data_IF_488549401796
#
_entry.id   IF_488549401796
#
_cell.length_a   1.000
_cell.length_b   1.000
_cell.length_c   1.000
_cell.angle_alpha   90.00
_cell.angle_beta   90.00
_cell.angle_gamma   90.00
#
_symmetry.space_group_name_H-M   'P 1'
#
loop_
_entity.id
_entity.type
_entity.pdbx_description
1 polymer ?
#
# COMPACT_ATOMS: atom_id res chain seq x y z
N UNK A 1 40.55 -11.82 -14.33
CA UNK A 1 39.29 -12.18 -13.55
C UNK A 1 39.35 -11.13 -12.58
N UNK A 2 38.38 -10.51 -12.50
CA UNK A 2 38.14 -9.49 -11.43
C UNK A 2 38.05 -9.94 -10.40
N UNK A 3 38.67 -9.28 -9.25
CA UNK A 3 38.34 -9.79 -7.77
C UNK A 3 36.58 -9.71 -7.34
N UNK A 4 36.29 -10.07 -6.33
CA UNK A 4 35.03 -10.30 -5.91
C UNK A 4 34.25 -8.50 -5.39
N UNK A 5 35.45 -7.55 -5.26
CA UNK A 5 35.45 -6.75 -4.60
C UNK A 5 35.30 -5.61 -5.67
N UNK A 6 36.01 -5.97 -7.07
CA UNK A 6 35.86 -5.56 -8.40
C UNK A 6 35.09 -5.65 -8.61
N UNK A 7 34.11 -6.59 -8.69
CA UNK A 7 32.74 -7.20 -9.12
C UNK A 7 31.87 -6.32 -8.51
N UNK A 8 31.56 -6.17 -6.77
CA UNK A 8 31.28 -5.25 -6.01
C UNK A 8 31.10 -4.14 -6.78
N UNK A 9 32.45 -2.94 -6.99
CA UNK A 9 32.87 -1.79 -6.82
C UNK A 9 31.80 -1.43 -8.37
N UNK A 10 31.91 -2.51 -9.04
CA UNK A 10 31.44 -2.00 -10.48
C UNK A 10 29.40 -2.45 -10.39
N UNK A 11 29.44 -3.15 -9.84
CA UNK A 11 28.10 -3.85 -9.71
C UNK A 11 26.95 -2.96 -8.87
N UNK A 12 27.56 -2.17 -7.76
CA UNK A 12 27.04 -1.45 -6.84
C UNK A 12 26.48 -0.15 -7.71
N UNK A 13 24.79 -0.06 -7.18
CA UNK A 13 24.18 1.06 -7.82
C UNK A 13 23.85 1.73 -6.11
N UNK A 14 24.55 2.93 -5.98
CA UNK A 14 24.46 3.87 -4.53
C UNK A 14 23.63 5.36 -4.80
N UNK A 15 22.54 5.38 -3.82
CA UNK A 15 21.65 6.51 -3.83
C UNK A 15 22.04 6.98 -2.57
N UNK A 16 22.98 8.04 -2.40
CA UNK A 16 23.36 7.86 -0.66
C UNK A 16 22.76 9.17 0.24
N UNK A 17 22.08 9.95 -0.73
CA UNK A 17 21.00 10.94 -0.65
C UNK A 17 19.60 10.87 0.05
N UNK A 18 19.34 9.39 -0.58
CA UNK A 18 18.36 8.39 0.02
C UNK A 18 18.75 7.34 1.14
N UNK A 19 19.94 7.10 1.19
CA UNK A 19 20.72 6.09 2.34
C UNK A 19 20.56 4.89 1.54
N UNK A 20 20.08 4.44 0.23
CA UNK A 20 19.94 3.05 -0.20
C UNK A 20 21.01 2.68 -1.32
N UNK A 21 21.34 1.53 -1.37
CA UNK A 21 21.72 1.08 -2.24
C UNK A 21 21.47 -0.49 -2.73
N UNK A 22 21.86 -0.55 -3.96
CA UNK A 22 21.54 -2.06 -4.47
C UNK A 22 22.79 -2.90 -5.21
N UNK A 23 23.21 -3.87 -4.43
CA UNK A 23 24.31 -4.73 -5.09
C UNK A 23 24.19 -5.57 -6.24
N UNK A 24 24.40 -5.79 -7.16
CA UNK A 24 24.04 -6.98 -8.07
C UNK A 24 25.07 -7.94 -8.35
N UNK A 25 26.46 -7.68 -7.66
CA UNK A 25 27.76 -8.36 -7.79
C UNK A 25 27.59 -9.82 -7.95
N UNK A 26 26.71 -10.20 -7.25
CA UNK A 26 26.32 -11.79 -7.02
C UNK A 26 24.95 -12.46 -8.02
N UNK A 27 24.46 -11.03 -8.95
CA UNK A 27 24.04 -11.46 -10.34
C UNK A 27 24.39 -11.05 -11.38
N UNK A 28 25.68 -11.00 -11.33
CA UNK A 28 26.48 -10.51 -12.48
C UNK A 28 25.19 -10.83 -14.62
N UNK A 29 24.78 -9.64 -14.48
CA UNK A 29 24.71 -10.03 -16.23
C UNK A 29 25.65 -10.62 -17.28
N UNK A 30 25.39 -11.36 -17.98
CA UNK A 30 26.19 -11.71 -19.15
C UNK A 30 26.77 -10.28 -19.96
N UNK A 31 28.02 -10.47 -20.75
CA UNK A 31 28.12 -9.70 -21.77
C UNK A 31 27.30 -8.98 -22.69
N UNK A 32 27.08 -8.10 -22.94
CA UNK A 32 25.92 -7.94 -24.56
C UNK A 32 24.55 -8.29 -23.94
N UNK A 33 24.66 -8.34 -22.27
CA UNK A 33 23.08 -8.52 -22.14
C UNK A 33 22.42 -6.88 -22.20
N UNK A 34 22.66 -5.82 -21.47
CA UNK A 34 22.55 -4.56 -21.92
C UNK A 34 21.89 -4.11 -23.20
N UNK A 35 22.67 -4.21 -23.90
CA UNK A 35 22.69 -4.03 -25.47
C UNK A 35 21.47 -5.09 -25.76
N UNK A 36 20.77 -6.17 -25.65
CA UNK A 36 20.36 -6.95 -26.11
C UNK A 36 18.80 -6.63 -25.37
N UNK A 37 18.97 -6.29 -24.23
CA UNK A 37 17.68 -5.63 -23.53
C UNK A 37 17.66 -4.19 -23.47
N UNK A 38 17.87 -3.59 -24.49
CA UNK A 38 17.83 -2.30 -24.72
C UNK A 38 16.12 -1.72 -25.59
N UNK A 39 16.25 -2.65 -26.70
CA UNK A 39 14.77 -2.44 -27.57
C UNK A 39 13.66 -2.47 -25.79
N UNK A 40 13.46 -3.48 -25.17
CA UNK A 40 12.52 -3.60 -24.11
C UNK A 40 12.40 -2.74 -22.95
N UNK A 41 14.10 -2.03 -22.41
CA UNK A 41 13.61 -1.00 -21.80
C UNK A 41 13.67 0.33 -21.91
N UNK A 42 13.80 0.61 -23.70
CA UNK A 42 13.05 1.52 -24.21
C UNK A 42 11.14 1.50 -24.34
N UNK A 43 11.36 0.23 -24.48
CA UNK A 43 9.49 0.36 -24.63
C UNK A 43 8.99 0.64 -23.10
N UNK A 44 9.57 -0.36 -22.11
CA UNK A 44 9.40 -0.28 -20.43
C UNK A 44 9.62 0.93 -19.97
N UNK A 45 10.06 1.86 -20.72
CA UNK A 45 10.08 3.49 -20.12
C UNK A 45 8.88 4.34 -20.96
N UNK A 46 9.00 3.83 -22.58
CA UNK A 46 7.62 4.72 -22.84
C UNK A 46 6.09 4.42 -22.63
N UNK A 47 5.93 3.13 -22.14
CA UNK A 47 4.81 2.74 -21.63
C UNK A 47 4.85 3.26 -20.64
N UNK A 48 5.39 3.20 -19.38
CA UNK A 48 5.55 3.67 -18.10
C UNK A 48 4.99 5.71 -17.98
N UNK A 49 5.71 6.11 -18.85
CA UNK A 49 5.41 7.52 -19.33
C UNK A 49 4.04 7.86 -20.12
N UNK A 50 3.49 6.60 -20.87
CA UNK A 50 1.71 6.65 -21.30
C UNK A 50 1.35 6.51 -19.72
N UNK A 51 1.05 5.48 -19.05
CA UNK A 51 0.57 5.12 -18.12
C UNK A 51 0.25 6.28 -16.81
N UNK A 52 1.17 7.10 -17.23
CA UNK A 52 1.62 8.16 -15.88
C UNK A 52 0.88 9.77 -16.58
N UNK A 53 0.76 9.26 -17.61
CA UNK A 53 -0.24 10.28 -18.41
C UNK A 53 -1.72 9.92 -18.86
N UNK A 54 -2.16 8.83 -18.15
CA UNK A 54 -3.57 8.43 -17.92
C UNK A 54 -3.84 7.47 -18.70
N UNK A 55 -2.95 6.82 -18.96
CA UNK A 55 -3.66 5.18 -20.54
C UNK A 55 -3.99 4.35 -19.65
N UNK A 56 -5.28 3.96 -19.92
CA UNK A 56 -5.51 2.97 -19.87
C UNK A 56 -4.69 1.44 -19.47
N UNK A 57 -4.55 0.74 -18.55
CA UNK A 57 -3.54 -0.20 -18.34
C UNK A 57 -4.37 -1.02 -18.04
N UNK A 58 -5.82 -1.15 -17.33
CA UNK A 58 -6.70 -1.96 -16.94
C UNK A 58 -7.80 -2.41 -18.28
N UNK A 59 -7.40 -3.13 -19.31
CA UNK A 59 -8.90 -2.71 -20.51
C UNK A 59 -10.07 -3.65 -20.23
N UNK A 60 -10.01 -4.60 -19.38
CA UNK A 60 -11.50 -5.15 -18.78
C UNK A 60 -12.25 -4.39 -18.34
N UNK A 61 -11.40 -3.44 -17.12
CA UNK A 61 -12.57 -2.38 -16.29
C UNK A 61 -12.51 -1.14 -17.02
N UNK A 62 -11.52 -0.67 -18.28
CA UNK A 62 -11.35 0.44 -18.60
C UNK A 62 -10.74 1.34 -18.02
N UNK A 63 -10.08 1.10 -16.96
CA UNK A 63 -9.60 1.99 -16.05
C UNK A 63 -7.79 2.17 -15.83
N UNK A 64 -7.41 3.90 -16.18
CA UNK A 64 -6.45 4.06 -15.70
C UNK A 64 -5.71 3.10 -13.96
N UNK A 65 -4.22 3.42 -14.39
CA UNK A 65 -3.24 3.24 -12.87
C UNK A 65 -2.49 4.16 -12.73
N UNK A 66 -3.12 4.92 -11.78
CA UNK A 66 -2.15 6.01 -11.05
C UNK A 66 -1.89 6.41 -9.65
N UNK A 67 -1.67 5.12 -9.23
CA UNK A 67 -0.93 4.98 -7.38
C UNK A 67 0.48 5.88 -7.15
N UNK A 68 1.05 6.10 -8.43
CA UNK A 68 1.89 7.35 -8.85
C UNK A 68 1.55 8.62 -8.47
N UNK A 69 0.19 9.01 -8.58
CA UNK A 69 0.25 10.57 -8.26
C UNK A 69 -0.39 10.75 -7.00
N UNK A 70 -0.35 9.82 -6.20
CA UNK A 70 -0.42 9.88 -4.80
C UNK A 70 0.90 10.33 -3.75
N UNK A 71 1.72 9.96 -4.55
CA UNK A 71 3.28 11.05 -4.09
C UNK A 71 3.65 12.04 -4.52
N UNK A 72 3.13 12.22 -5.76
CA UNK A 72 3.27 13.11 -7.21
C UNK A 72 2.16 14.02 -7.56
N UNK A 73 1.08 14.64 -6.62
CA UNK A 73 -0.15 14.66 -7.39
C UNK A 73 0.04 16.01 -8.43
N UNK A 74 0.94 16.60 -8.94
CA UNK A 74 1.57 17.82 -9.96
C UNK A 74 1.37 16.65 -11.14
N UNK A 75 1.61 15.31 -11.22
CA UNK A 75 1.77 14.54 -12.15
C UNK A 75 0.66 14.18 -12.56
N UNK A 76 -0.19 14.10 -12.17
CA UNK A 76 -1.70 13.80 -12.20
C UNK A 76 -1.94 13.97 -13.72
N UNK A 77 -2.69 13.67 -14.53
CA UNK A 77 -3.55 13.87 -15.86
C UNK A 77 -4.42 15.20 -16.01
N UNK A 78 -5.07 14.89 -14.65
CA UNK A 78 -6.11 16.11 -15.04
C UNK A 78 -5.79 16.65 -12.92
N UNK A 79 -5.77 18.07 -13.54
CA UNK A 79 -6.05 19.04 -12.27
C UNK A 79 -7.01 18.63 -10.96
N UNK A 80 -8.08 18.43 -11.38
CA UNK A 80 -9.17 17.51 -10.18
C UNK A 80 -8.79 16.34 -9.23
N UNK A 81 -7.98 15.74 -9.91
CA UNK A 81 -7.37 14.35 -9.47
C UNK A 81 -5.92 14.81 -8.76
N UNK A 82 -5.60 16.17 -8.80
CA UNK A 82 -4.36 16.62 -8.38
C UNK A 82 -5.05 16.79 -6.77
N UNK A 83 -5.98 17.92 -7.08
CA UNK A 83 -6.50 18.67 -6.12
C UNK A 83 -7.13 17.74 -5.19
N UNK A 84 -7.95 16.55 -5.30
CA UNK A 84 -8.67 15.67 -4.53
C UNK A 84 -7.65 15.04 -3.92
N UNK A 85 -6.51 14.72 -4.49
CA UNK A 85 -5.67 13.52 -3.36
C UNK A 85 -4.66 14.79 -2.47
N UNK A 86 -4.46 16.14 -2.80
CA UNK A 86 -3.91 17.17 -1.63
C UNK A 86 -5.18 17.01 -0.37
N UNK A 87 -6.28 17.18 -1.26
CA UNK A 87 -7.45 17.72 0.30
C UNK A 87 -7.49 16.58 0.92
N UNK A 88 -7.40 14.98 0.49
CA UNK A 88 -7.64 14.01 0.82
C UNK A 88 -6.50 13.74 2.22
N UNK A 89 -5.16 13.86 1.55
CA UNK A 89 -4.06 13.73 3.09
C UNK A 89 -4.22 15.21 3.97
N UNK A 90 -4.78 16.41 3.47
CA UNK A 90 -4.86 17.24 4.66
C UNK A 90 -6.16 17.10 5.28
N UNK A 91 -7.01 15.92 4.86
CA UNK A 91 -8.38 15.86 5.34
C UNK A 91 -7.95 15.08 6.80
N UNK A 92 -6.86 13.75 6.01
CA UNK A 92 -6.58 12.65 7.19
C UNK A 92 -5.79 13.14 8.16
N UNK A 93 -4.66 14.27 8.17
CA UNK A 93 -3.97 14.47 9.24
C UNK A 93 -4.89 15.27 9.96
N UNK A 94 -5.89 16.28 9.16
CA UNK A 94 -6.92 17.02 10.21
C UNK A 94 -8.14 16.23 11.00
N UNK A 95 -8.37 14.91 10.45
CA UNK A 95 -9.14 13.91 11.43
C UNK A 95 -8.15 13.53 12.52
N UNK A 96 -6.99 13.00 12.33
CA UNK A 96 -6.00 12.40 12.99
C UNK A 96 -5.74 13.54 14.12
N UNK A 97 -5.61 14.64 13.83
CA UNK A 97 -5.18 15.76 14.66
C UNK A 97 -6.15 16.22 16.00
N UNK A 98 -7.95 16.09 15.21
CA UNK A 98 -9.06 16.19 15.94
C UNK A 98 -9.01 14.84 17.04
N UNK A 99 -8.85 13.97 16.54
CA UNK A 99 -9.11 12.59 17.23
C UNK A 99 -8.05 12.81 18.47
N UNK A 100 -6.79 12.85 18.26
CA UNK A 100 -5.18 13.14 19.21
C UNK A 100 -5.77 14.14 20.31
N UNK A 101 -6.80 15.09 19.88
CA UNK A 101 -6.82 16.37 20.69
C UNK A 101 -8.15 16.07 21.33
N UNK A 102 -9.14 15.01 21.40
CA UNK A 102 -10.08 14.85 21.93
C UNK A 102 -11.26 15.25 21.44
N UNK A 103 -10.91 16.16 20.64
CA UNK A 103 -12.27 16.63 20.00
C UNK A 103 -13.11 15.62 19.42
N UNK A 104 -12.55 14.78 18.31
CA UNK A 104 -13.82 13.61 17.94
C UNK A 104 -12.93 12.25 18.95
N UNK A 105 -14.45 11.58 19.64
CA UNK A 105 -13.82 10.60 20.73
C UNK A 105 -15.15 9.51 20.71
N UNK A 106 -14.62 8.83 21.58
CA UNK A 106 -15.72 7.92 22.05
C UNK A 106 -16.53 8.08 22.33
N UNK A 107 -17.59 7.19 23.26
CA UNK A 107 -18.28 7.19 24.22
C UNK A 107 -17.97 7.26 25.29
N UNK A 108 -16.36 6.23 25.44
CA UNK A 108 -16.21 6.59 26.66
C UNK A 108 -14.94 7.36 27.25
N UNK A 109 -14.80 8.20 26.24
CA UNK A 109 -13.30 9.38 26.02
C UNK A 109 -12.71 9.04 24.68
N UNK A 110 -11.54 9.88 25.31
CA UNK A 110 -10.59 9.89 23.73
C UNK A 110 -10.27 8.56 23.35
N UNK A 111 -9.97 8.68 22.36
CA UNK A 111 -9.41 7.14 21.49
C UNK A 111 -8.38 6.65 21.91
N UNK A 112 -8.23 5.22 22.27
CA UNK A 112 -6.94 4.73 22.82
C UNK A 112 -6.37 3.79 21.69
N UNK A 113 -7.60 3.22 21.53
CA UNK A 113 -7.14 1.67 20.15
C UNK A 113 -7.75 2.33 18.54
N UNK A 114 -7.16 1.86 17.88
CA UNK A 114 -7.93 2.06 16.95
C UNK A 114 -8.06 0.56 16.22
N UNK A 115 -9.23 0.05 15.46
CA UNK A 115 -9.64 -1.50 15.03
C UNK A 115 -9.74 -0.97 13.53
N UNK A 116 -8.99 -2.03 12.72
CA UNK A 116 -8.32 -1.63 11.07
C UNK A 116 -9.42 -3.41 10.39
N UNK A 117 -10.42 -2.35 9.87
CA UNK A 117 -10.88 -4.25 9.43
C UNK A 117 -11.10 -3.99 7.92
N UNK A 118 -10.56 -4.92 7.30
CA UNK A 118 -10.10 -4.80 5.57
C UNK A 118 -9.34 -5.89 5.12
N UNK A 119 -9.08 -6.62 4.00
CA UNK A 119 -8.28 -7.75 3.63
C UNK A 119 -7.83 -7.13 2.39
N UNK A 120 -6.48 -8.22 1.85
CA UNK A 120 -5.74 -7.79 1.17
C UNK A 120 -4.45 -6.61 1.20
N UNK A 121 -5.03 -5.62 0.40
CA UNK A 121 -4.80 -4.60 0.23
C UNK A 121 -4.80 -3.02 0.78
N UNK A 122 -6.33 -3.72 1.72
CA UNK A 122 -6.85 -2.83 2.55
C UNK A 122 -6.16 -3.37 4.01
N UNK A 123 -5.23 -4.64 4.40
CA UNK A 123 -4.63 -5.08 5.43
C UNK A 123 -3.02 -4.77 5.04
N UNK A 124 -2.99 -5.68 4.00
CA UNK A 124 -1.64 -6.01 4.39
C UNK A 124 -0.21 -4.62 4.48
N UNK A 125 -0.47 -4.16 3.75
CA UNK A 125 0.32 -2.59 3.93
C UNK A 125 0.14 -1.79 5.00
N UNK A 126 -1.11 -1.47 5.64
CA UNK A 126 -1.32 -0.58 6.88
C UNK A 126 -0.33 -1.72 8.26
N UNK A 127 -0.70 -2.88 7.86
CA UNK A 127 -0.30 -3.63 8.92
C UNK A 127 1.26 -3.44 8.65
N UNK A 128 1.99 -3.23 7.69
CA UNK A 128 3.53 -3.83 7.54
C UNK A 128 4.07 -2.43 7.62
N UNK A 129 3.29 -0.70 7.50
CA UNK A 129 3.39 0.45 8.20
C UNK A 129 3.45 0.25 9.58
N UNK A 130 2.70 -0.18 10.04
CA UNK A 130 2.43 -0.14 11.48
C UNK A 130 3.51 -0.67 12.29
N UNK A 131 3.66 -1.85 11.86
CA UNK A 131 4.85 -2.59 12.55
C UNK A 131 6.19 -2.05 11.89
N UNK A 132 6.26 -1.59 11.15
CA UNK A 132 7.68 -1.20 10.60
C UNK A 132 7.72 0.30 11.18
N UNK A 133 6.81 1.15 11.37
CA UNK A 133 7.47 2.73 12.17
C UNK A 133 6.67 2.85 13.01
N UNK A 134 5.96 2.01 14.22
CA UNK A 134 5.40 2.39 15.17
C UNK A 134 6.37 1.78 16.65
N UNK A 135 5.67 2.16 17.25
CA UNK A 135 6.53 2.11 18.66
C UNK A 135 5.75 2.55 19.84
N UNK A 136 6.84 2.73 21.03
CA UNK A 136 6.57 3.90 22.35
C UNK A 136 5.71 5.31 22.10
N UNK A 137 5.97 5.61 21.17
CA UNK A 137 5.28 6.83 20.58
C UNK A 137 3.78 6.78 19.94
N UNK A 138 3.55 6.01 19.78
CA UNK A 138 2.03 5.53 19.62
C UNK A 138 0.96 6.24 19.88
N UNK A 139 -0.03 7.10 19.16
CA UNK A 139 -0.51 7.66 20.21
C UNK A 139 -2.01 6.41 20.02
N UNK A 140 -2.40 5.89 18.76
CA UNK A 140 -3.29 4.60 19.14
C UNK A 140 -2.70 3.35 18.79
N UNK A 141 -3.03 2.31 19.80
CA UNK A 141 -2.59 0.85 19.82
C UNK A 141 -3.65 0.66 18.16
N UNK A 142 -3.06 -0.22 17.38
CA UNK A 142 -3.56 -0.67 16.14
C UNK A 142 -3.91 -1.85 16.32
N UNK A 143 -5.41 -2.67 15.84
CA UNK A 143 -5.49 -4.16 16.05
C UNK A 143 -6.35 -4.36 14.61
N UNK A 144 -5.93 -5.76 13.77
CA UNK A 144 -6.70 -5.30 12.50
C UNK A 144 -7.23 -6.98 12.61
N UNK A 145 -8.74 -6.78 11.73
CA UNK A 145 -9.30 -7.70 11.14
C UNK A 145 -8.93 -7.88 9.74
N UNK A 146 -8.30 -8.76 9.21
CA UNK A 146 -8.11 -9.08 8.19
C UNK A 146 -8.47 -10.36 7.30
N UNK A 147 -9.39 -11.03 7.84
CA UNK A 147 -10.23 -12.16 7.22
C UNK A 147 -11.31 -12.61 8.64
N UNK A 148 -12.32 -13.78 8.00
CA UNK A 148 -12.89 -13.92 8.52
C UNK A 148 -13.19 -15.33 9.48
N UNK A 149 -11.75 -15.77 10.09
CA UNK A 149 -11.99 -16.57 11.09
C UNK A 149 -12.41 -16.11 12.46
N UNK A 150 -13.39 -16.79 12.91
CA UNK A 150 -13.85 -16.34 14.07
C UNK A 150 -13.05 -16.01 15.15
N UNK A 151 -11.81 -17.20 15.52
CA UNK A 151 -10.91 -17.26 16.54
C UNK A 151 -10.02 -16.14 16.35
N UNK A 152 -9.69 -15.69 15.47
CA UNK A 152 -9.25 -14.08 15.03
C UNK A 152 -10.15 -13.36 15.56
N UNK A 153 -10.71 -13.30 15.39
CA UNK A 153 -11.58 -11.89 15.45
C UNK A 153 -11.98 -11.99 16.88
N UNK A 154 -12.31 -13.23 17.21
CA UNK A 154 -12.16 -13.20 18.86
C UNK A 154 -10.88 -13.03 19.71
N UNK A 155 -9.99 -13.08 19.49
CA UNK A 155 -8.19 -12.49 19.78
C UNK A 155 -8.45 -10.97 19.51
N UNK A 156 -9.14 -10.60 18.71
CA UNK A 156 -8.96 -9.25 18.74
C UNK A 156 -9.58 -8.29 19.71
N UNK A 157 -10.61 -8.58 19.93
CA UNK A 157 -11.97 -8.49 20.65
C UNK A 157 -11.03 -8.19 22.24
N UNK A 158 -10.57 -9.90 22.41
CA UNK A 158 -9.88 -10.16 23.79
C UNK A 158 -8.88 -9.04 23.98
N UNK A 159 -7.76 -8.78 22.67
CA UNK A 159 -6.49 -7.77 23.21
C UNK A 159 -7.75 -6.53 23.37
N UNK A 160 -8.40 -6.26 22.77
CA UNK A 160 -9.23 -4.94 23.13
C UNK A 160 -9.66 -4.58 24.49
N UNK A 161 -9.79 -6.30 25.14
CA UNK A 161 -10.19 -5.91 26.28
C UNK A 161 -11.07 -5.28 27.03
N UNK A 162 -12.51 -4.88 26.39
CA UNK A 162 -13.56 -3.81 26.89
C UNK A 162 -13.23 -2.55 26.48
N UNK A 163 -12.33 -1.86 25.90
CA UNK A 163 -12.26 -0.77 25.21
C UNK A 163 -12.95 -0.68 24.04
N UNK A 164 -13.98 -1.01 23.86
CA UNK A 164 -14.77 -0.48 22.77
C UNK A 164 -14.91 1.09 22.85
N UNK A 165 -15.91 1.32 23.96
CA UNK A 165 -15.95 2.81 24.03
C UNK A 165 -14.73 3.88 23.86
N UNK A 166 -13.72 3.29 23.72
CA UNK A 166 -12.57 4.54 23.27
C UNK A 166 -11.43 3.67 22.12
N UNK A 167 -12.63 2.75 21.55
CA UNK A 167 -11.75 2.52 20.20
C UNK A 167 -12.32 2.77 18.97
N UNK A 168 -11.95 3.31 18.02
CA UNK A 168 -12.08 3.46 16.86
C UNK A 168 -11.85 2.57 15.70
N UNK A 169 -13.18 2.85 15.06
CA UNK A 169 -12.54 1.53 13.91
C UNK A 169 -12.78 2.24 12.46
N UNK A 170 -11.87 1.61 11.71
CA UNK A 170 -11.92 1.90 10.08
C UNK A 170 -12.75 0.57 9.47
N UNK A 171 -13.10 1.04 8.37
CA UNK A 171 -13.62 -0.06 7.75
C UNK A 171 -13.31 0.49 6.27
N UNK A 172 -12.74 -0.34 5.52
CA UNK A 172 -11.89 -0.32 4.82
C UNK A 172 -12.53 -1.33 3.56
N UNK A 173 -13.23 -0.60 2.32
CA UNK A 173 -13.39 -2.12 1.31
C UNK A 173 -13.79 -0.79 -0.16
N UNK A 174 -12.99 -0.77 -1.37
CA UNK A 174 -13.62 0.27 -2.40
C UNK A 174 -15.11 -0.23 -2.72
N UNK A 175 -15.51 -1.15 -2.95
CA UNK A 175 -16.88 -1.81 -3.51
C UNK A 175 -18.35 -1.72 -2.10
N UNK A 176 -17.59 -1.70 -0.84
CA UNK A 176 -18.50 -2.17 0.37
C UNK A 176 -18.98 -3.45 0.12
N UNK A 177 -18.88 -4.27 -1.08
CA UNK A 177 -19.83 -5.61 -1.74
C UNK A 177 -18.66 -6.74 -1.13
N UNK A 178 -17.31 -6.53 -0.47
CA UNK A 178 -16.47 -7.89 -0.64
C UNK A 178 -16.78 -8.30 0.72
N UNK A 179 -16.89 -9.61 1.06
CA UNK A 179 -17.43 -10.20 1.93
C UNK A 179 -16.67 -10.24 3.55
N UNK A 180 -15.65 -9.86 3.02
CA UNK A 180 -14.44 -10.07 4.46
C UNK A 180 -14.90 -9.10 5.08
N UNK A 181 -14.52 -8.16 4.90
CA UNK A 181 -14.22 -6.73 5.51
C UNK A 181 -16.06 -6.31 5.41
N UNK A 182 -17.29 -6.81 4.82
CA UNK A 182 -18.23 -6.64 5.42
C UNK A 182 -18.59 -7.31 6.60
N UNK A 183 -18.06 -8.71 6.80
CA UNK A 183 -18.45 -10.04 7.89
C UNK A 183 -17.74 -9.32 9.03
N UNK A 184 -16.43 -8.48 8.65
CA UNK A 184 -15.80 -7.79 10.05
C UNK A 184 -16.52 -6.83 10.51
N UNK A 185 -16.82 -5.93 9.40
CA UNK A 185 -17.70 -4.69 10.42
C UNK A 185 -19.26 -5.44 11.11
N UNK A 186 -20.17 -6.07 10.62
CA UNK A 186 -20.85 -6.60 10.96
C UNK A 186 -20.53 -7.23 12.20
N UNK A 187 -19.72 -8.04 12.66
CA UNK A 187 -19.13 -8.80 13.66
C UNK A 187 -18.68 -7.57 15.08
N UNK A 188 -17.85 -6.71 14.38
CA UNK A 188 -17.31 -5.17 15.22
C UNK A 188 -19.04 -4.61 15.66
N UNK A 189 -20.20 -4.38 14.95
CA UNK A 189 -21.19 -3.81 14.85
C UNK A 189 -21.85 -4.52 16.38
N UNK A 190 -21.75 -6.13 16.05
CA UNK A 190 -22.49 -6.74 17.22
C UNK A 190 -22.39 -6.30 18.37
N UNK A 191 -20.36 -6.51 18.21
CA UNK A 191 -19.36 -6.48 19.53
C UNK A 191 -20.27 -4.76 20.15
N UNK A 192 -20.27 -4.18 19.74
CA UNK A 192 -20.67 -2.66 20.19
C UNK A 192 -21.73 -2.64 20.47
N UNK A 193 -22.76 -3.29 19.86
CA UNK A 193 -24.00 -3.29 20.74
C UNK A 193 -24.19 -4.50 21.96
N UNK A 194 -23.77 -5.11 21.73
CA UNK A 194 -23.64 -6.20 22.66
C UNK A 194 -23.39 -5.63 24.19
N UNK A 195 -22.25 -4.83 23.85
CA UNK A 195 -21.52 -3.22 24.95
C UNK A 195 -22.57 -2.03 25.33
N UNK A 196 -24.13 -1.99 24.76
CA UNK A 196 -24.54 -1.16 24.65
C UNK A 196 -24.20 -0.03 24.33
N UNK A 197 -23.41 0.20 22.86
CA UNK A 197 -22.70 1.26 21.98
C UNK A 197 -23.33 1.21 20.58
N UNK A 198 -23.36 2.27 20.34
CA UNK A 198 -23.38 2.77 19.01
C UNK A 198 -22.06 2.35 17.65
N UNK A 199 -22.01 1.59 16.91
CA UNK A 199 -20.97 1.45 15.95
C UNK A 199 -20.51 2.29 15.67
N UNK A 200 -21.70 3.54 14.81
CA UNK A 200 -21.49 4.48 13.98
C UNK A 200 -20.96 5.42 14.87
N UNK A 201 -21.02 5.87 15.90
CA UNK A 201 -19.94 6.76 16.75
C UNK A 201 -19.08 6.85 17.03
N UNK A 202 -18.62 5.28 16.73
CA UNK A 202 -16.87 5.09 16.62
C UNK A 202 -16.36 4.21 15.00
N UNK A 203 -16.89 4.19 13.73
CA UNK A 203 -16.74 4.05 12.98
C UNK A 203 -16.46 5.13 12.04
N UNK A 204 -15.68 4.89 11.05
CA UNK A 204 -14.75 5.70 10.19
C UNK A 204 -15.09 4.82 8.74
N UNK A 205 -15.15 5.08 7.83
CA UNK A 205 -15.06 3.98 6.24
C UNK A 205 -13.91 4.72 5.39
N UNK A 206 -12.95 4.17 4.98
CA UNK A 206 -12.67 4.49 3.63
C UNK A 206 -13.05 3.39 2.18
N UNK A 207 -13.90 4.41 1.57
CA UNK A 207 -14.52 3.80 0.62
C UNK A 207 -14.23 4.55 -0.76
N UNK A 208 -15.06 3.63 -2.15
CA UNK A 208 -15.26 4.46 -3.34
C UNK A 208 -16.54 5.14 -3.01
N UNK A 209 -17.32 6.21 -3.49
CA UNK A 209 -17.87 7.10 -3.56
C UNK A 209 -18.90 6.82 -4.02
N UNK A 210 -20.29 6.61 -3.49
CA UNK A 210 -21.59 5.96 -3.82
C UNK A 210 -21.28 4.18 -3.41
N UNK A 211 -20.54 4.01 -3.30
CA UNK A 211 -20.48 2.30 -2.61
C UNK A 211 -21.00 2.26 -1.61
N UNK A 212 -21.62 0.79 -1.46
CA UNK A 212 -22.49 0.08 -0.65
C UNK A 212 -22.07 0.69 1.27
N UNK A 213 -20.82 0.79 1.60
CA UNK A 213 -19.94 1.47 2.55
C UNK A 213 -20.42 2.27 2.50
N UNK A 214 -20.27 3.12 1.57
CA UNK A 214 -20.58 4.69 1.98
C UNK A 214 -21.89 5.65 2.04
N UNK A 215 -22.87 4.11 1.38
CA UNK A 215 -24.28 4.48 1.46
C UNK A 215 -24.77 4.09 2.86
N UNK A 216 -24.16 3.33 3.98
CA UNK A 216 -24.00 2.31 4.94
C UNK A 216 -23.76 3.64 5.96
N UNK A 217 -22.57 4.13 5.71
CA UNK A 217 -22.19 5.23 6.59
C UNK A 217 -22.40 6.18 6.50
N UNK A 218 -22.98 7.10 5.59
CA UNK A 218 -24.10 8.28 5.34
C UNK A 218 -24.91 7.78 5.72
N UNK A 219 -25.91 6.79 5.62
CA UNK A 219 -27.20 6.88 6.52
C UNK A 219 -27.30 6.20 7.96
N UNK A 220 -26.21 5.99 8.77
CA UNK A 220 -25.71 5.93 9.90
C UNK A 220 -25.02 6.77 10.37
N UNK A 221 -24.83 7.67 9.80
CA UNK A 221 -23.99 8.99 10.12
C UNK A 221 -22.32 8.92 11.01
N UNK A 222 -21.63 8.06 9.83
CA UNK A 222 -20.58 7.87 10.41
C UNK A 222 -19.28 8.72 11.19
N UNK A 223 -18.72 8.64 11.83
CA UNK A 223 -17.65 9.85 11.99
C UNK A 223 -17.22 10.53 11.24
N UNK A 224 -16.26 10.08 10.24
CA UNK A 224 -16.05 10.46 8.63
C UNK A 224 -15.68 9.18 7.78
N UNK A 225 -15.93 9.83 6.17
CA UNK A 225 -15.58 8.91 5.40
C UNK A 225 -14.54 9.98 4.60
N UNK A 226 -13.75 8.68 3.59
CA UNK A 226 -12.72 8.92 3.07
C UNK A 226 -12.26 8.12 1.88
N UNK A 227 -11.66 9.19 0.86
CA UNK A 227 -11.75 8.25 -0.66
C UNK A 227 -11.20 7.09 -0.73
N UNK A 228 -11.33 6.19 -1.91
CA UNK A 228 -10.91 5.10 -2.29
C UNK A 228 -11.44 5.28 -3.91
N UNK A 229 -10.17 5.62 -4.68
CA UNK A 229 -10.25 6.18 -5.85
C UNK A 229 -10.17 4.70 -6.84
N UNK A 230 -10.76 4.57 -7.53
CA UNK A 230 -11.28 3.69 -9.07
C UNK A 230 -9.18 3.22 -9.85
N UNK A 231 -8.89 4.37 -9.74
CA UNK A 231 -7.55 4.60 -10.60
C UNK A 231 -6.24 3.88 -9.57
N UNK A 232 -7.00 3.59 -8.20
CA UNK A 232 -5.85 3.00 -7.14
C UNK A 232 -5.95 1.88 -6.91
N UNK A 233 -5.67 0.68 -7.33
CA UNK A 233 -5.61 -0.65 -6.83
C UNK A 233 -5.37 -1.11 -5.52
N UNK A 234 -5.64 -2.00 -4.88
CA UNK A 234 -6.04 -2.38 -3.14
C UNK A 234 -4.34 -2.58 -3.21
N UNK A 235 -3.47 -3.12 -3.83
CA UNK A 235 -2.27 -3.72 -3.44
C UNK A 235 -1.30 -2.23 -3.61
N UNK A 236 -2.13 -1.25 -4.15
CA UNK A 236 -0.64 0.00 -4.15
C UNK A 236 -1.27 1.22 -3.52
N UNK A 237 -2.26 0.82 -2.47
CA UNK A 237 -3.05 2.04 -2.03
C UNK A 237 -2.52 2.52 -0.49
N UNK A 238 -1.22 1.91 -0.21
CA UNK A 238 -0.44 2.21 1.14
C UNK A 238 -0.38 3.65 0.94
N UNK A 239 -0.07 4.50 0.08
CA UNK A 239 0.42 5.69 0.13
C UNK A 239 -0.84 6.65 -0.20
N UNK A 240 -2.19 5.96 -0.09
CA UNK A 240 -3.41 6.73 -0.37
C UNK A 240 -4.10 6.52 1.23
N UNK A 241 -5.53 7.42 1.24
CA UNK A 241 -6.31 7.28 2.26
C UNK A 241 -6.38 5.76 3.35
N UNK A 242 -6.54 4.45 2.41
CA UNK A 242 -5.95 3.29 3.13
C UNK A 242 -4.98 3.12 3.75
N UNK A 243 -4.02 3.37 3.12
CA UNK A 243 -2.15 3.23 4.96
C UNK A 243 -2.19 4.76 5.47
N UNK A 244 -2.35 5.69 4.90
CA UNK A 244 -2.04 7.27 5.29
C UNK A 244 -3.35 7.73 6.69
N UNK A 245 -4.55 7.09 6.25
CA UNK A 245 -5.49 6.89 7.69
C UNK A 245 -5.12 6.28 8.71
N UNK A 246 -4.49 5.38 8.77
CA UNK A 246 -4.03 4.60 10.22
C UNK A 246 -2.94 4.98 10.47
N UNK A 247 -2.07 5.23 9.69
CA UNK A 247 -0.84 5.45 9.88
C UNK A 247 -0.52 7.01 10.82
N UNK A 248 -1.73 8.07 10.40
CA UNK A 248 -1.85 9.57 10.95
C UNK A 248 -1.99 9.17 12.59
N UNK A 249 -3.16 8.30 12.53
CA UNK A 249 -4.24 7.70 13.45
C UNK A 249 -3.55 7.12 15.03
N UNK A 250 -2.40 5.95 14.07
CA UNK A 250 -1.26 5.52 15.13
C UNK A 250 0.03 7.05 15.90
N UNK A 251 -0.27 8.08 15.52
CA UNK A 251 1.05 9.02 15.54
C UNK A 251 1.89 9.28 14.46
N UNK A 252 1.85 8.19 12.78
CA UNK A 252 3.17 8.59 12.28
C UNK A 252 3.23 9.56 11.61
N UNK A 253 4.60 10.37 10.69
CA UNK A 253 4.85 11.42 10.11
C UNK A 253 4.24 10.42 8.56
N UNK A 254 3.21 10.47 8.13
CA UNK A 254 2.87 10.40 7.08
C UNK A 254 2.74 11.62 5.69
N UNK A 255 3.41 12.93 6.07
CA UNK A 255 3.99 13.40 5.20
C UNK A 255 5.77 13.13 4.98
N UNK A 256 6.65 12.71 5.79
CA UNK A 256 7.42 12.09 5.75
C UNK A 256 7.23 11.13 5.07
N UNK A 257 6.28 9.93 5.18
CA UNK A 257 6.56 8.59 4.54
C UNK A 257 5.99 9.30 2.82
N UNK A 258 5.29 10.35 2.94
CA UNK A 258 5.10 10.33 1.43
C UNK A 258 5.85 11.72 0.83
N UNK A 259 7.16 12.09 1.36
CA UNK A 259 8.13 12.63 0.92
C UNK A 259 9.20 11.49 0.64
N UNK A 260 9.59 10.53 1.14
CA UNK A 260 10.68 9.54 1.03
C UNK A 260 10.18 8.64 -0.05
N UNK A 261 8.54 8.38 -0.54
CA UNK A 261 8.37 7.89 -1.42
C UNK A 261 8.25 8.65 -2.83
N UNK A 262 8.03 9.83 -2.62
CA UNK A 262 8.68 10.79 -3.81
C UNK A 262 9.74 10.85 -4.41
N UNK A 263 10.40 11.13 -3.44
CA UNK A 263 12.21 10.81 -3.59
C UNK A 263 12.98 9.73 -4.16
N UNK A 264 12.27 8.70 -3.81
CA UNK A 264 12.48 7.17 -4.25
C UNK A 264 11.64 7.30 -6.24
N UNK A 265 10.35 7.88 -5.87
CA UNK A 265 9.92 7.87 -7.39
C UNK A 265 10.61 8.85 -8.27
N UNK A 266 11.06 9.69 -7.96
CA UNK A 266 11.73 10.73 -9.26
C UNK A 266 12.83 10.11 -9.57
N UNK A 267 13.51 8.92 -8.43
CA UNK A 267 14.64 7.86 -9.14
C UNK A 267 14.29 6.65 -10.19
N UNK A 268 13.45 6.30 -9.85
CA UNK A 268 12.36 5.54 -10.68
C UNK A 268 11.98 5.96 -11.77
N UNK A 269 11.63 7.15 -12.04
CA UNK A 269 11.68 7.77 -13.46
C UNK A 269 12.27 8.00 -14.52
N UNK A 270 13.40 7.91 -14.07
CA UNK A 270 14.68 8.01 -14.83
C UNK A 270 14.89 7.37 -15.96
N UNK A 271 15.04 7.38 -17.47
CA UNK A 271 14.69 6.90 -18.40
C UNK A 271 15.95 6.17 -18.90
N UNK A 272 17.24 5.68 -17.96
CA UNK A 272 18.17 5.22 -17.85
C UNK A 272 18.08 4.09 -16.81
N UNK A 273 18.16 2.35 -17.12
CA UNK A 273 18.45 1.97 -16.59
C UNK A 273 19.37 1.41 -15.66
N UNK A 274 21.25 1.86 -16.11
CA UNK A 274 22.23 1.65 -14.91
C UNK A 274 21.74 3.02 -13.90
N UNK A 275 21.03 3.90 -13.97
CA UNK A 275 20.98 4.78 -12.81
C UNK A 275 19.42 4.62 -11.52
N UNK A 276 18.24 3.79 -12.93
CA UNK A 276 16.85 3.85 -11.94
C UNK A 276 17.26 2.37 -11.04
N UNK A 277 16.94 2.80 -10.17
CA UNK A 277 17.04 0.79 -9.15
C UNK A 277 15.55 0.14 -9.53
N UNK A 278 14.60 0.38 -9.65
CA UNK A 278 13.70 -0.32 -10.33
C UNK A 278 14.03 -0.96 -11.97
N UNK A 279 14.18 -0.39 -12.79
CA UNK A 279 15.10 -0.79 -13.61
C UNK A 279 15.98 -1.80 -13.68
N UNK A 280 17.07 -1.66 -13.05
CA UNK A 280 17.79 -2.36 -12.47
C UNK A 280 17.71 -3.60 -12.01
N UNK A 281 16.56 -3.90 -10.84
CA UNK A 281 16.27 -4.66 -10.31
C UNK A 281 15.41 -5.80 -11.10
N UNK A 282 14.58 -4.75 -12.14
CA UNK A 282 13.92 -6.26 -12.95
C UNK A 282 14.64 -6.52 -13.84
N UNK A 283 15.93 -6.18 -14.65
CA UNK A 283 16.99 -6.60 -15.48
C UNK A 283 17.73 -8.01 -14.72
N UNK A 284 17.73 -7.39 -13.27
CA UNK A 284 18.48 -8.40 -12.41
C UNK A 284 17.43 -10.06 -12.55
N UNK A 285 16.03 -9.52 -11.99
CA UNK A 285 15.67 -10.22 -12.08
C UNK A 285 15.16 -11.25 -13.66
N UNK A 286 15.10 -10.83 -14.20
CA UNK A 286 14.24 -11.61 -15.81
C UNK A 286 16.02 -12.03 -16.40
N UNK A 287 17.39 -11.44 -15.84
CA UNK A 287 18.40 -12.34 -16.06
C UNK A 287 18.93 -13.59 -15.42
N UNK A 288 18.26 -13.43 -14.18
CA UNK A 288 18.15 -14.57 -13.06
C UNK A 288 17.34 -15.96 -13.34
N UNK A 289 15.86 -15.01 -13.80
CA UNK A 289 14.43 -16.29 -14.25
C UNK A 289 14.45 -16.60 -15.45
N UNK A 290 16.13 -16.55 -16.24
CA UNK A 290 16.10 -16.86 -17.98
C UNK A 290 15.08 -16.36 -18.41
N UNK A 291 14.27 -14.90 -18.02
CA UNK A 291 13.26 -14.42 -18.96
C UNK A 291 11.81 -15.20 -18.96
N UNK A 292 11.95 -16.27 -18.08
CA UNK A 292 10.30 -17.07 -18.19
C UNK A 292 10.07 -17.44 -17.00
N UNK A 293 10.84 -16.72 -15.93
CA UNK A 293 10.02 -17.71 -14.52
C UNK A 293 10.54 -18.39 -14.13
N UNK A 294 12.16 -18.95 -14.39
CA UNK A 294 12.39 -20.73 -14.02
C UNK A 294 12.91 -20.14 -12.57
N UNK A 295 12.83 -19.47 -11.87
CA UNK A 295 13.25 -19.28 -10.71
C UNK A 295 12.61 -18.72 -9.82
N UNK A 296 11.98 -18.85 -8.33
CA UNK A 296 11.05 -18.09 -7.75
C UNK A 296 11.93 -16.75 -6.79
N UNK A 297 11.55 -15.68 -6.55
CA UNK A 297 12.20 -14.62 -5.87
C UNK A 297 11.71 -14.83 -4.54
N UNK A 298 13.05 -14.52 -3.43
CA UNK A 298 13.20 -14.63 -2.17
C UNK A 298 13.20 -13.27 -1.55
N UNK A 299 12.56 -12.50 -0.45
CA UNK A 299 12.93 -11.84 0.41
C UNK A 299 13.30 -12.07 1.72
N UNK A 300 14.52 -11.96 2.15
CA UNK A 300 15.05 -12.05 3.28
C UNK A 300 14.85 -10.69 4.00
N UNK A 301 14.43 -9.85 4.73
CA UNK A 301 14.71 -8.63 5.58
C UNK A 301 15.69 -9.51 6.65
N UNK A 302 16.36 -8.66 7.09
CA UNK A 302 17.62 -8.71 8.02
C UNK A 302 17.28 -7.00 9.36
N UNK A 303 16.14 -7.06 9.12
CA UNK A 303 15.83 -5.87 9.99
C UNK A 303 14.51 -6.58 10.48
N UNK A 304 14.23 -6.70 11.57
CA UNK A 304 12.98 -7.25 12.79
C UNK A 304 11.77 -5.88 12.48
N UNK A 305 11.89 -5.12 12.11
CA UNK A 305 10.63 -3.99 11.76
C UNK A 305 10.51 -3.90 10.09
N UNK A 306 11.16 -4.88 9.66
CA UNK A 306 10.66 -5.63 8.29
C UNK A 306 10.15 -6.61 8.05
N UNK A 307 9.24 -7.44 9.00
CA UNK A 307 9.07 -8.81 9.15
C UNK A 307 7.79 -9.07 8.27
N UNK A 308 7.06 -8.13 8.17
CA UNK A 308 5.55 -8.25 7.77
C UNK A 308 6.22 -7.81 6.00
N UNK A 309 7.57 -7.45 5.87
CA UNK A 309 7.52 -6.43 4.53
C UNK A 309 7.84 -7.42 3.07
N UNK A 310 7.81 -8.99 4.07
CA UNK A 310 8.31 -10.08 2.13
C UNK A 310 6.51 -10.40 2.80
N UNK A 311 5.56 -10.60 3.67
CA UNK A 311 3.76 -10.58 3.33
C UNK A 311 3.66 -9.71 2.67
N UNK A 312 3.87 -8.41 2.43
CA UNK A 312 3.18 -7.32 2.04
C UNK A 312 3.78 -7.51 0.54
N UNK A 313 5.04 -7.47 0.19
CA UNK A 313 5.05 -7.82 -1.31
C UNK A 313 4.72 -8.98 -1.72
N UNK A 314 4.21 -10.11 -1.02
CA UNK A 314 4.34 -11.59 -2.16
C UNK A 314 2.90 -10.97 -2.48
N UNK A 315 1.52 -10.02 -2.22
CA UNK A 315 0.32 -9.55 -2.93
C UNK A 315 0.95 -8.92 -3.69
N UNK A 316 1.79 -7.35 -3.34
CA UNK A 316 2.11 -6.44 -4.44
C UNK A 316 2.62 -7.05 -5.79
N UNK A 317 3.96 -8.61 -5.64
CA UNK A 317 4.76 -8.53 -7.09
C UNK A 317 3.76 -9.90 -7.58
N UNK A 318 3.29 -10.83 -6.21
CA UNK A 318 2.17 -12.03 -7.38
C UNK A 318 1.01 -11.67 -7.78
N UNK A 319 0.48 -10.82 -7.27
CA UNK A 319 -1.00 -10.39 -7.96
C UNK A 319 -0.52 -9.68 -9.20
N UNK A 320 0.35 -8.90 -9.08
CA UNK A 320 0.81 -7.80 -10.11
C UNK A 320 1.47 -8.61 -11.33
N UNK A 321 1.91 -9.56 -11.39
CA UNK A 321 2.85 -10.38 -12.26
C UNK A 321 2.49 -11.57 -12.38
N UNK A 322 1.68 -12.48 -11.06
CA UNK A 322 0.58 -13.70 -11.52
C UNK A 322 -0.32 -13.51 -12.35
N UNK A 323 0.36 -13.70 -14.16
CA UNK A 323 -0.74 -13.36 -15.19
C UNK A 323 -0.45 -15.20 -16.01
N UNK A 324 -1.42 -15.53 -16.54
CA UNK A 324 -0.90 -16.52 -17.63
C UNK A 324 -1.12 -16.01 -18.93
N UNK A 325 -1.46 -14.74 -19.28
CA UNK A 325 -1.07 -14.41 -20.62
C UNK A 325 -1.31 -13.21 -20.49
N UNK A 326 -0.73 -12.15 -21.36
CA UNK A 326 -0.13 -11.12 -21.70
C UNK A 326 -1.42 -10.13 -22.66
N UNK A 327 -1.61 -9.63 -22.85
CA UNK A 327 -2.52 -8.35 -23.03
C UNK A 327 -3.19 -8.94 -24.66
N UNK A 328 -2.32 -9.55 -25.30
CA UNK A 328 -2.24 -10.05 -26.72
C UNK A 328 -2.91 -11.04 -26.72
N UNK A 329 -3.13 -11.74 -25.65
CA UNK A 329 -3.55 -13.32 -24.99
C UNK A 329 -2.60 -14.48 -25.13
N UNK A 330 -1.20 -13.95 -25.34
CA UNK A 330 -0.23 -15.18 -25.48
C UNK A 330 -0.14 -15.33 -24.15
N UNK A 331 0.36 -16.87 -23.98
CA UNK A 331 0.90 -17.32 -22.77
C UNK A 331 1.86 -16.63 -22.54
N UNK A 332 2.26 -16.49 -21.01
CA UNK A 332 3.87 -15.63 -20.63
C UNK A 332 3.93 -16.49 -19.19
N UNK A 333 5.25 -16.74 -18.83
CA UNK A 333 6.17 -17.49 -17.81
C UNK A 333 6.47 -16.30 -16.89
N UNK A 334 5.58 -16.05 -16.05
CA UNK A 334 6.52 -14.88 -14.43
C UNK A 334 7.32 -15.85 -13.61
N UNK A 335 8.23 -15.36 -13.04
CA UNK A 335 8.83 -15.69 -11.82
C UNK A 335 8.35 -15.30 -11.02
N UNK A 336 7.78 -16.14 -9.75
CA UNK A 336 7.44 -15.39 -8.83
C UNK A 336 8.22 -15.90 -7.35
#
# INVERSE_FOLDING_TARGET
>A
VASSFDLYRQQLLNFPELGVSLDFSRAPAPAGFAEKMAPAIAKAFADMAALEKGAVANPDEKRMVGHYWLRAPELAPDAKIAAEVKAAVEAIAGFAAQVHAGQVKGSAGKFTDLLCIGIGGSALGPQFVADALGGKADRLRVHFIDNTDPDGIDRVFDALGGRLGTTLAIVTSKSGSTPEPRNGQLEAALRWKQAGLSFAAHAVAVTGEGSQLDQVAVAEKWLARFPMWDWVGGRTSEIGPVGLLPAALQGLDIHGLLAGAREMDALTRVPDAARNPAAAMALAWHHLTEGRGSKAMVVLPYKDRLLLFSRYLQQLVMESLGKEHDLQGRQVFQGL
#
